data_IF_753223176413
#
_entry.id   IF_753223176413
#
_cell.length_a   1.000
_cell.length_b   1.000
_cell.length_c   1.000
_cell.angle_alpha   90.00
_cell.angle_beta   90.00
_cell.angle_gamma   90.00
#
_symmetry.space_group_name_H-M   'P 1'
#
loop_
_entity.id
_entity.type
_entity.pdbx_description
1 polymer ?
#
# COMPACT_ATOMS: atom_id res chain seq x y z
N UNK A 1 -54.12 73.09 -6.61
CA UNK A 1 -54.30 73.28 -7.72
C UNK A 1 -52.87 72.41 -8.30
N UNK A 2 -53.41 71.52 -8.90
CA UNK A 2 -53.43 70.84 -10.19
C UNK A 2 -52.29 70.38 -10.39
N UNK A 3 -51.94 69.24 -10.58
CA UNK A 3 -51.80 68.47 -11.87
C UNK A 3 -50.57 68.48 -12.86
N UNK A 4 -49.93 67.55 -13.56
CA UNK A 4 -49.04 67.24 -14.96
C UNK A 4 -47.71 66.77 -14.46
N UNK A 5 -47.44 65.47 -13.92
CA UNK A 5 -45.94 65.40 -14.57
C UNK A 5 -46.22 63.78 -14.58
N UNK A 6 -47.43 63.53 -15.18
CA UNK A 6 -47.13 62.18 -15.33
C UNK A 6 -47.25 61.74 -16.69
N UNK A 7 -46.12 61.69 -17.66
CA UNK A 7 -46.46 61.44 -19.33
C UNK A 7 -44.92 61.13 -19.96
N UNK A 8 -43.87 61.74 -18.93
CA UNK A 8 -42.35 61.75 -19.10
C UNK A 8 -41.97 59.97 -19.04
N UNK A 9 -42.28 59.64 -17.69
CA UNK A 9 -41.99 58.52 -16.75
C UNK A 9 -42.11 57.22 -17.53
N UNK A 10 -43.05 57.14 -18.63
CA UNK A 10 -43.58 56.14 -19.63
C UNK A 10 -42.83 55.65 -20.40
N UNK A 11 -42.40 56.60 -21.27
CA UNK A 11 -41.46 56.44 -22.32
C UNK A 11 -39.68 56.07 -22.24
N UNK A 12 -39.50 56.66 -20.91
CA UNK A 12 -38.05 56.06 -20.43
C UNK A 12 -37.95 54.29 -20.27
N UNK A 13 -39.11 54.03 -19.77
CA UNK A 13 -39.24 52.53 -19.47
C UNK A 13 -39.34 51.14 -20.35
N UNK A 14 -39.86 51.92 -21.74
CA UNK A 14 -39.78 50.97 -22.41
C UNK A 14 -38.46 51.48 -23.52
N UNK A 15 -37.62 51.93 -23.42
CA UNK A 15 -36.32 52.04 -23.60
C UNK A 15 -35.12 51.25 -23.25
N UNK A 16 -35.35 51.27 -21.64
CA UNK A 16 -35.04 50.38 -20.84
C UNK A 16 -34.93 49.16 -21.05
N UNK A 17 -35.86 48.46 -21.31
CA UNK A 17 -36.87 47.18 -21.71
C UNK A 17 -36.21 46.60 -22.96
N UNK A 18 -35.57 47.30 -23.74
CA UNK A 18 -35.29 46.52 -25.46
C UNK A 18 -33.78 46.92 -25.41
N UNK A 19 -33.51 47.36 -24.46
CA UNK A 19 -31.31 47.35 -24.48
C UNK A 19 -31.15 45.89 -23.42
N UNK A 20 -32.53 45.67 -23.08
CA UNK A 20 -31.67 44.01 -22.17
C UNK A 20 -31.91 42.85 -22.61
N UNK A 21 -32.47 43.41 -23.93
CA UNK A 21 -33.25 41.90 -24.91
C UNK A 21 -32.06 41.84 -25.96
N UNK A 22 -30.99 42.35 -26.14
CA UNK A 22 -29.90 42.50 -27.13
C UNK A 22 -28.80 41.85 -26.35
N UNK A 23 -28.65 41.98 -24.72
CA UNK A 23 -27.64 41.26 -24.31
C UNK A 23 -27.67 39.43 -24.48
N UNK A 24 -28.70 39.20 -23.95
CA UNK A 24 -28.88 37.54 -23.74
C UNK A 24 -28.83 36.68 -24.58
N UNK A 25 -28.25 37.66 -26.24
CA UNK A 25 -28.06 36.48 -27.32
C UNK A 25 -26.42 36.29 -27.67
N UNK A 26 -25.27 36.66 -26.85
CA UNK A 26 -23.94 36.95 -26.72
C UNK A 26 -23.68 35.85 -25.89
N UNK A 27 -23.84 34.93 -24.84
CA UNK A 27 -24.10 34.37 -23.78
C UNK A 27 -23.97 33.11 -23.71
N UNK A 28 -24.06 32.53 -24.67
CA UNK A 28 -23.48 30.69 -24.70
C UNK A 28 -22.68 30.15 -25.60
N UNK A 29 -21.77 30.50 -25.57
CA UNK A 29 -20.47 29.49 -26.67
C UNK A 29 -19.70 29.24 -25.24
N UNK A 30 -19.88 28.99 -23.93
CA UNK A 30 -18.73 28.25 -22.98
C UNK A 30 -19.10 26.86 -23.71
N UNK A 31 -18.11 26.73 -24.73
CA UNK A 31 -17.91 25.07 -24.33
C UNK A 31 -18.01 24.44 -22.62
N UNK A 32 -19.09 23.90 -22.24
CA UNK A 32 -18.64 22.90 -21.06
C UNK A 32 -17.74 22.15 -21.52
N UNK A 33 -16.06 22.45 -21.08
CA UNK A 33 -15.37 21.45 -21.33
C UNK A 33 -15.81 20.51 -20.21
N UNK A 34 -16.32 18.99 -21.16
CA UNK A 34 -16.61 17.74 -19.82
C UNK A 34 -15.31 17.89 -18.90
N UNK A 35 -15.52 18.14 -17.81
CA UNK A 35 -14.74 17.97 -17.06
C UNK A 35 -14.09 16.80 -16.61
N UNK A 36 -13.16 16.33 -17.27
CA UNK A 36 -12.83 14.97 -17.60
C UNK A 36 -12.53 14.20 -16.42
N UNK A 37 -13.69 12.87 -16.21
CA UNK A 37 -13.52 12.35 -15.11
C UNK A 37 -11.97 11.68 -14.69
N UNK A 38 -11.71 11.71 -13.71
CA UNK A 38 -9.92 11.54 -12.91
C UNK A 38 -9.90 10.50 -12.83
N UNK A 39 -9.17 9.55 -12.87
CA UNK A 39 -9.04 8.00 -12.43
C UNK A 39 -8.60 8.33 -10.91
N UNK A 40 -9.46 7.18 -10.41
CA UNK A 40 -9.68 7.03 -9.08
C UNK A 40 -8.72 6.16 -8.29
N UNK A 41 -7.26 5.94 -7.73
CA UNK A 41 -6.61 4.99 -7.70
C UNK A 41 -6.22 5.16 -6.08
N UNK A 42 -6.63 3.65 -5.71
CA UNK A 42 -6.43 3.35 -4.33
C UNK A 42 -4.74 2.68 -3.96
N UNK A 43 -4.21 2.64 -2.92
CA UNK A 43 -3.14 2.01 -2.43
C UNK A 43 -2.99 1.40 -1.40
N UNK A 44 -3.08 0.76 -0.78
CA UNK A 44 -1.96 0.44 0.33
C UNK A 44 -0.34 0.84 0.36
N UNK A 45 0.00 1.39 -0.64
CA UNK A 45 1.85 1.45 -0.44
C UNK A 45 2.06 2.71 0.52
N UNK A 46 3.64 2.35 1.10
CA UNK A 46 3.98 3.13 1.69
C UNK A 46 4.56 4.72 1.15
N UNK A 47 4.95 5.92 1.69
CA UNK A 47 5.68 7.19 0.96
C UNK A 47 6.28 6.87 -0.34
N UNK A 48 7.09 5.67 -0.10
CA UNK A 48 8.15 5.75 -1.44
C UNK A 48 7.49 5.01 -2.26
N UNK A 49 6.69 3.81 -2.19
CA UNK A 49 6.15 3.40 -3.12
C UNK A 49 4.77 4.62 -4.27
N UNK A 50 4.12 5.20 -3.45
CA UNK A 50 3.30 6.64 -3.85
C UNK A 50 4.68 7.49 -4.48
N UNK A 51 5.68 7.74 -3.83
CA UNK A 51 6.14 8.98 -4.67
C UNK A 51 6.43 8.79 -6.19
N UNK A 52 6.99 7.28 -6.16
CA UNK A 52 7.49 6.92 -7.19
C UNK A 52 6.15 6.24 -8.53
N UNK A 53 5.37 6.06 -7.92
CA UNK A 53 4.14 5.81 -8.82
C UNK A 53 3.79 7.42 -9.56
N UNK A 54 3.52 8.11 -8.48
CA UNK A 54 3.46 9.41 -8.67
C UNK A 54 4.68 10.26 -9.98
N UNK A 55 5.76 10.15 -9.53
CA UNK A 55 6.54 10.64 -10.29
C UNK A 55 6.41 10.09 -11.55
N UNK A 56 6.43 8.85 -12.01
CA UNK A 56 6.27 7.66 -13.30
C UNK A 56 4.83 8.99 -14.05
N UNK A 57 3.95 9.20 -13.22
CA UNK A 57 2.83 9.54 -13.63
C UNK A 57 2.83 10.40 -14.22
N UNK A 58 3.24 11.75 -13.81
CA UNK A 58 3.94 12.88 -13.56
C UNK A 58 4.13 13.44 -14.99
N UNK A 59 5.80 12.21 -14.54
CA UNK A 59 6.69 12.27 -15.90
C UNK A 59 5.90 12.17 -16.94
N UNK A 60 4.96 11.27 -17.32
CA UNK A 60 3.65 10.79 -18.50
C UNK A 60 3.02 11.89 -18.94
N UNK A 61 2.85 12.53 -18.50
CA UNK A 61 2.07 13.86 -18.35
C UNK A 61 0.72 13.48 -18.04
N UNK A 62 0.27 12.73 -17.07
CA UNK A 62 -0.92 12.08 -16.54
C UNK A 62 -1.18 12.85 -15.11
N UNK A 63 -0.49 14.13 -14.82
CA UNK A 63 -0.58 15.59 -13.65
C UNK A 63 -2.33 15.51 -13.82
N UNK A 64 -3.05 16.23 -12.67
CA UNK A 64 -4.05 16.58 -12.67
C UNK A 64 -5.34 15.84 -13.07
N UNK A 65 -5.09 14.60 -13.89
CA UNK A 65 -5.82 13.58 -14.39
C UNK A 65 -6.40 12.38 -13.80
N UNK A 66 -5.87 11.54 -12.31
CA UNK A 66 -5.83 11.35 -11.17
C UNK A 66 -6.07 11.74 -10.29
N UNK A 67 -6.58 11.16 -9.02
CA UNK A 67 -6.38 11.50 -7.69
C UNK A 67 -6.23 9.97 -6.81
N UNK A 68 -5.11 9.97 -6.24
CA UNK A 68 -4.10 8.92 -5.85
C UNK A 68 -4.94 9.27 -3.67
N UNK A 69 -5.73 8.26 -3.69
CA UNK A 69 -5.75 7.97 -2.46
C UNK A 69 -4.92 6.95 -1.43
N UNK A 70 -4.43 7.19 -0.85
CA UNK A 70 -3.62 5.61 0.64
C UNK A 70 -4.57 5.36 1.35
N UNK A 71 -4.96 4.02 1.54
CA UNK A 71 -5.63 3.69 2.68
C UNK A 71 -4.58 2.41 3.49
N UNK A 72 -4.83 2.05 4.31
CA UNK A 72 -4.67 0.43 5.39
C UNK A 72 -4.81 -0.50 4.51
N UNK A 73 -3.65 -1.54 4.99
CA UNK A 73 -4.22 -2.66 3.66
C UNK A 73 -4.98 -3.25 4.41
N UNK A 74 -5.65 -3.27 5.58
CA UNK A 74 -7.27 -3.95 6.19
C UNK A 74 -7.78 -2.99 5.48
N UNK A 75 -7.94 -1.67 5.59
CA UNK A 75 -9.05 -0.78 4.91
C UNK A 75 -8.97 -1.05 3.53
N UNK A 76 -8.18 -1.47 2.70
CA UNK A 76 -8.61 -1.20 1.61
C UNK A 76 -9.25 -2.82 1.22
N UNK A 77 -8.49 -3.72 1.80
CA UNK A 77 -8.59 -4.89 1.19
C UNK A 77 -10.64 -5.18 1.69
N UNK A 78 -10.54 -4.70 2.81
CA UNK A 78 -12.15 -4.84 3.35
C UNK A 78 -13.18 -3.99 2.46
N UNK A 79 -12.81 -2.36 1.73
CA UNK A 79 -13.31 -2.04 1.10
C UNK A 79 -13.50 -2.55 -0.50
N UNK A 80 -12.32 -3.60 -0.77
CA UNK A 80 -12.53 -4.69 -1.91
C UNK A 80 -13.48 -5.70 -1.61
N UNK A 81 -13.39 -6.10 -0.89
CA UNK A 81 -14.10 -7.57 -0.28
C UNK A 81 -15.61 -6.86 -0.25
N UNK A 82 -15.99 -5.65 0.57
CA UNK A 82 -17.47 -5.52 1.00
C UNK A 82 -18.15 -4.93 -0.82
N UNK A 83 -17.67 -3.94 -1.43
CA UNK A 83 -17.87 -2.93 -2.74
C UNK A 83 -17.94 -3.61 -3.77
N UNK A 84 -16.45 -4.89 -4.33
CA UNK A 84 -16.27 -5.19 -5.61
C UNK A 84 -16.27 -4.53 -6.39
N UNK A 85 -17.08 -4.38 -7.62
CA UNK A 85 -17.54 -3.81 -8.90
C UNK A 85 -17.58 -2.59 -8.59
N UNK A 86 -18.18 -2.29 -7.41
CA UNK A 86 -18.76 -0.56 -7.08
C UNK A 86 -18.11 -0.15 -6.24
N UNK A 87 -16.34 -0.70 -6.24
CA UNK A 87 -15.96 0.59 -5.54
C UNK A 87 -15.33 1.33 -6.12
N UNK A 88 -15.30 2.77 -5.49
CA UNK A 88 -14.98 3.96 -6.40
C UNK A 88 -13.63 3.69 -7.03
N UNK A 89 -12.49 3.45 -6.58
CA UNK A 89 -11.38 3.25 -7.43
C UNK A 89 -11.42 2.85 -8.83
N UNK A 90 -10.47 3.24 -9.94
CA UNK A 90 -10.22 2.53 -10.99
C UNK A 90 -9.02 1.56 -11.34
N UNK A 91 -8.18 2.07 -10.46
CA UNK A 91 -7.21 1.92 -10.25
C UNK A 91 -6.55 1.06 -9.00
N UNK A 92 -6.32 -0.21 -8.92
CA UNK A 92 -5.92 -0.76 -7.27
C UNK A 92 -4.15 -0.91 -7.10
N UNK A 93 -3.81 -0.19 -6.01
CA UNK A 93 -2.26 -1.51 -6.26
C UNK A 93 -2.71 -1.35 -4.38
N UNK A 94 -2.27 -3.15 -4.24
CA UNK A 94 -2.44 -3.66 -3.09
C UNK A 94 -1.59 -5.10 -3.15
N UNK A 95 -1.92 -5.97 -1.90
CA UNK A 95 -1.04 -7.16 -2.03
C UNK A 95 -2.27 -7.81 -3.15
N UNK A 96 -1.54 -9.03 -3.69
CA UNK A 96 -1.85 -9.98 -4.62
C UNK A 96 -3.03 -10.58 -4.23
N UNK A 97 -2.70 -10.95 -2.85
CA UNK A 97 -4.36 -11.85 -2.49
C UNK A 97 -5.28 -11.30 -2.36
N UNK A 98 -5.43 -10.21 -1.70
CA UNK A 98 -6.41 -9.70 -2.10
C UNK A 98 -7.00 -9.44 -3.92
N UNK A 99 -6.60 -8.90 -4.43
CA UNK A 99 -6.85 -8.68 -5.89
C UNK A 99 -7.31 -10.06 -6.45
N UNK A 100 -6.58 -11.28 -5.83
CA UNK A 100 -7.12 -12.71 -6.45
C UNK A 100 -8.71 -13.12 -5.37
N UNK A 101 -8.48 -12.64 -4.53
CA UNK A 101 -9.61 -13.01 -3.73
C UNK A 101 -11.02 -12.31 -4.24
N UNK A 102 -10.75 -10.59 -4.36
CA UNK A 102 -11.67 -10.06 -5.10
C UNK A 102 -12.15 -10.56 -6.51
N UNK A 103 -11.06 -10.50 -6.81
CA UNK A 103 -11.42 -11.28 -8.71
C UNK A 103 -12.21 -12.25 -8.78
N UNK A 104 -11.78 -13.46 -7.26
CA UNK A 104 -12.61 -14.58 -7.48
C UNK A 104 -13.85 -14.62 -7.49
N UNK A 105 -14.45 -13.32 -6.42
CA UNK A 105 -15.46 -13.43 -5.90
C UNK A 105 -16.53 -12.07 -6.75
N UNK A 106 -16.11 -11.67 -7.50
CA UNK A 106 -16.44 -10.43 -7.67
C UNK A 106 -16.28 -10.50 -9.96
N UNK A 107 -15.14 -11.03 -10.07
CA UNK A 107 -15.05 -10.97 -11.51
C UNK A 107 -15.08 -9.53 -12.24
N UNK A 108 -14.02 -8.11 -11.29
CA UNK A 108 -13.89 -6.94 -11.07
C UNK A 108 -13.04 -6.33 -12.01
N UNK A 109 -11.96 -7.42 -12.47
CA UNK A 109 -10.76 -6.63 -12.69
C UNK A 109 -10.90 -6.88 -13.99
N UNK A 110 -10.42 -5.94 -15.24
CA UNK A 110 -10.17 -5.97 -16.46
C UNK A 110 -8.83 -6.84 -16.60
N UNK A 111 -8.93 -7.70 -17.53
CA UNK A 111 -7.81 -8.34 -18.29
C UNK A 111 -6.15 -6.92 -18.74
N UNK A 112 -5.36 -6.98 -18.39
CA UNK A 112 -4.44 -6.49 -18.86
C UNK A 112 -3.68 -6.08 -20.54
N UNK A 113 -4.15 -4.87 -20.89
CA UNK A 113 -3.93 -4.60 -22.15
C UNK A 113 -2.49 -4.63 -23.18
N UNK A 114 -1.75 -4.74 -21.74
CA UNK A 114 -0.20 -4.76 -22.21
C UNK A 114 0.80 -5.92 -21.76
N UNK A 115 1.93 -6.62 -22.02
CA UNK A 115 2.85 -7.60 -22.01
C UNK A 115 3.91 -6.78 -20.74
N UNK A 116 4.12 -7.92 -20.05
CA UNK A 116 5.62 -7.74 -19.42
C UNK A 116 6.60 -8.80 -19.63
N UNK A 117 7.25 -8.84 -19.01
CA UNK A 117 9.03 -9.42 -18.77
C UNK A 117 8.64 -10.09 -17.49
N UNK A 118 7.95 -10.54 -16.75
CA UNK A 118 7.59 -11.20 -15.34
C UNK A 118 8.32 -12.68 -15.10
N UNK A 119 8.99 -12.27 -14.42
CA UNK A 119 9.96 -13.94 -13.77
C UNK A 119 8.99 -15.03 -13.72
N UNK A 120 8.03 -14.97 -12.94
CA UNK A 120 6.88 -15.24 -12.48
C UNK A 120 5.88 -15.32 -13.59
N UNK A 121 5.05 -16.67 -13.42
CA UNK A 121 3.93 -16.16 -14.15
C UNK A 121 2.45 -15.84 -13.02
N UNK A 122 2.17 -14.55 -13.66
CA UNK A 122 0.98 -14.11 -13.05
C UNK A 122 -0.21 -13.98 -13.62
N UNK A 123 -1.63 -13.65 -13.08
CA UNK A 123 -3.00 -13.76 -14.09
C UNK A 123 -3.06 -12.80 -14.99
N UNK A 124 -3.76 -12.52 -15.67
CA UNK A 124 -4.29 -11.72 -17.13
C UNK A 124 -4.26 -10.21 -16.54
N UNK A 125 -5.12 -10.27 -14.88
CA UNK A 125 -5.64 -9.30 -14.52
C UNK A 125 -4.84 -8.09 -13.36
N UNK A 126 -4.02 -9.00 -13.26
CA UNK A 126 -2.76 -7.62 -12.76
C UNK A 126 -1.51 -8.13 -12.89
N UNK A 127 -0.36 -7.39 -12.24
CA UNK A 127 0.99 -7.25 -12.20
C UNK A 127 1.83 -6.70 -11.19
N UNK A 128 2.73 -7.47 -10.11
CA UNK A 128 3.22 -7.18 -9.35
C UNK A 128 4.28 -5.97 -9.75
N UNK A 129 4.30 -4.93 -8.80
CA UNK A 129 4.50 -3.62 -8.90
C UNK A 129 6.01 -3.54 -7.78
N UNK A 130 5.81 -4.31 -6.48
CA UNK A 130 6.74 -4.55 -5.55
C UNK A 130 6.34 -5.93 -4.74
N UNK A 131 7.74 -5.87 -4.20
CA UNK A 131 7.39 -6.78 -2.62
C UNK A 131 8.46 -6.86 -1.80
N UNK A 132 7.51 -6.95 -0.58
CA UNK A 132 7.96 -6.63 0.88
C UNK A 132 8.63 -8.29 1.82
N UNK A 133 9.63 -8.01 2.09
CA UNK A 133 10.37 -9.04 2.47
C UNK A 133 10.34 -8.80 3.92
N UNK A 134 9.62 -9.92 4.95
CA UNK A 134 9.91 -9.83 6.64
C UNK A 134 11.09 -10.34 6.79
N UNK A 135 11.64 -9.50 7.88
CA UNK A 135 13.06 -9.61 9.02
C UNK A 135 12.85 -8.85 10.68
N UNK A 136 13.85 -9.23 11.21
CA UNK A 136 14.35 -8.97 12.62
C UNK A 136 15.12 -8.23 12.44
N UNK A 137 15.14 -6.56 12.99
CA UNK A 137 16.33 -5.30 12.60
C UNK A 137 16.55 -4.95 14.08
N UNK A 138 17.47 -4.88 14.64
CA UNK A 138 17.89 -4.36 15.79
C UNK A 138 18.64 -2.74 15.69
N UNK A 139 18.25 -2.19 17.35
CA UNK A 139 19.46 -1.01 17.94
C UNK A 139 20.40 -1.20 18.21
N UNK A 140 21.50 -1.09 18.04
CA UNK A 140 23.02 -1.64 18.33
C UNK A 140 23.40 -0.70 19.29
N UNK A 141 23.14 0.03 19.45
CA UNK A 141 23.51 1.01 21.00
C UNK A 141 22.42 0.52 21.69
N UNK A 142 21.24 -0.06 21.65
CA UNK A 142 20.24 0.14 22.65
C UNK A 142 20.22 -1.21 23.17
N UNK A 143 20.77 -2.09 22.03
CA UNK A 143 21.09 -3.56 22.75
C UNK A 143 22.59 -3.57 23.30
N UNK A 144 23.44 -2.52 23.32
CA UNK A 144 24.66 -2.25 24.04
C UNK A 144 23.91 -1.63 25.25
N UNK A 145 23.33 -0.49 25.10
CA UNK A 145 23.05 0.22 26.19
C UNK A 145 22.21 -0.70 27.45
N UNK A 146 21.63 -2.03 27.10
CA UNK A 146 20.69 -2.88 27.85
C UNK A 146 21.34 -4.36 27.90
N UNK A 147 22.81 -4.24 27.56
CA UNK A 147 23.37 -5.60 27.66
C UNK A 147 22.65 -6.72 26.88
N UNK A 148 21.74 -6.78 25.97
CA UNK A 148 21.15 -7.82 25.48
C UNK A 148 22.05 -7.84 24.32
N UNK A 149 21.89 -9.58 24.26
CA UNK A 149 22.69 -10.24 22.95
C UNK A 149 22.14 -9.75 21.63
N UNK A 150 22.26 -9.56 20.60
CA UNK A 150 21.32 -9.98 19.28
C UNK A 150 20.83 -11.22 19.14
N UNK A 151 19.48 -10.72 18.82
CA UNK A 151 18.70 -11.96 18.08
C UNK A 151 18.89 -12.14 16.98
N UNK A 152 18.59 -13.72 16.90
CA UNK A 152 18.70 -14.72 15.61
C UNK A 152 17.57 -15.50 15.40
N UNK A 153 16.64 -15.08 15.88
CA UNK A 153 15.30 -15.78 15.72
C UNK A 153 13.89 -14.74 16.31
N UNK A 154 12.97 -14.86 15.58
CA UNK A 154 11.73 -14.16 16.25
C UNK A 154 11.43 -14.36 17.60
N UNK A 155 11.75 -16.32 17.82
CA UNK A 155 11.45 -16.47 19.04
C UNK A 155 12.71 -16.22 20.37
N UNK A 156 13.94 -15.51 19.79
CA UNK A 156 15.07 -14.56 21.03
C UNK A 156 13.91 -14.01 21.75
N UNK A 157 12.75 -12.85 20.62
CA UNK A 157 12.35 -11.61 20.82
C UNK A 157 11.08 -12.17 22.20
N UNK A 158 10.93 -13.43 22.54
CA UNK A 158 10.19 -14.11 23.64
C UNK A 158 10.87 -13.58 24.96
N UNK A 159 12.42 -14.05 24.87
CA UNK A 159 12.82 -13.66 26.23
C UNK A 159 12.60 -12.27 27.33
N UNK A 160 12.91 -13.20 28.14
CA UNK A 160 12.09 -11.77 29.52
C UNK A 160 12.91 -10.90 28.97
N UNK A 161 14.00 -10.36 28.73
CA UNK A 161 14.86 -9.42 28.83
C UNK A 161 14.37 -8.21 27.63
N UNK A 162 13.73 -9.07 26.55
CA UNK A 162 13.08 -8.31 25.67
C UNK A 162 11.95 -7.52 26.16
N UNK A 163 11.81 -7.94 26.88
CA UNK A 163 10.45 -7.45 27.62
C UNK A 163 9.78 -5.62 27.70
N UNK A 164 9.25 -4.93 26.94
CA UNK A 164 8.87 -3.67 26.46
C UNK A 164 9.80 -3.06 25.76
N UNK A 165 10.83 -4.05 24.86
CA UNK A 165 11.53 -3.55 24.01
C UNK A 165 11.31 -3.87 22.48
N UNK A 166 10.41 -4.62 22.07
CA UNK A 166 10.20 -5.13 21.00
C UNK A 166 9.20 -4.50 20.26
N UNK A 167 8.96 -3.88 19.13
CA UNK A 167 7.90 -3.51 17.89
C UNK A 167 7.81 -4.60 16.90
N UNK A 168 6.20 -4.97 16.66
CA UNK A 168 5.73 -5.50 15.45
C UNK A 168 4.81 -5.15 14.92
N UNK A 169 4.43 -5.03 13.84
CA UNK A 169 3.21 -5.04 13.02
C UNK A 169 2.13 -5.89 13.50
N UNK A 170 0.93 -5.59 13.67
CA UNK A 170 -0.71 -6.07 13.97
C UNK A 170 -0.77 -6.95 12.40
N UNK A 171 -1.01 -8.22 12.73
CA UNK A 171 -1.69 -8.59 11.38
C UNK A 171 -3.24 -8.17 11.06
N UNK A 172 -3.83 -7.77 12.02
CA UNK A 172 -5.38 -7.05 11.85
C UNK A 172 -4.91 -5.89 11.10
N UNK A 173 -4.34 -5.14 11.02
CA UNK A 173 -3.84 -3.77 10.23
C UNK A 173 -3.15 -3.75 8.97
N UNK A 174 -1.67 -4.83 8.75
CA UNK A 174 -1.37 -4.85 8.49
C UNK A 174 -0.76 -6.26 7.82
N UNK A 175 -0.27 -6.26 6.37
CA UNK A 175 -0.13 -7.80 5.74
C UNK A 175 1.90 -7.95 5.69
N UNK A 176 2.25 -7.35 6.77
CA UNK A 176 3.64 -7.13 7.15
C UNK A 176 3.83 -7.75 8.34
N UNK A 177 2.42 -7.95 9.32
CA UNK A 177 2.51 -8.73 10.01
C UNK A 177 2.03 -10.10 9.55
N UNK A 178 1.46 -10.76 8.79
CA UNK A 178 1.00 -12.00 8.42
C UNK A 178 2.38 -12.50 7.88
N UNK A 179 3.73 -12.03 7.23
CA UNK A 179 4.67 -12.27 7.21
C UNK A 179 5.51 -13.12 8.80
N UNK A 180 5.86 -12.37 9.81
CA UNK A 180 5.77 -12.44 11.38
C UNK A 180 4.85 -13.80 11.47
N UNK A 181 3.94 -14.04 11.40
CA UNK A 181 2.71 -15.12 11.50
C UNK A 181 2.93 -15.96 10.70
N UNK A 182 3.42 -16.26 9.76
CA UNK A 182 3.62 -17.27 9.13
C UNK A 182 4.69 -17.73 9.00
N UNK A 183 5.52 -16.97 9.81
CA UNK A 183 7.03 -17.22 9.62
C UNK A 183 7.06 -18.27 11.00
N UNK A 184 6.26 -18.17 11.85
CA UNK A 184 6.25 -18.44 13.23
C UNK A 184 5.26 -20.02 13.29
N UNK A 185 3.84 -20.15 12.14
CA UNK A 185 3.18 -20.81 12.05
C UNK A 185 4.22 -22.54 11.25
N UNK A 186 5.03 -22.03 10.65
CA UNK A 186 5.83 -22.79 9.35
C UNK A 186 7.13 -23.25 10.48
N UNK A 187 7.36 -22.82 11.22
CA UNK A 187 8.86 -23.23 11.71
C UNK A 187 7.76 -23.90 13.52
N UNK A 188 6.96 -24.01 14.12
CA UNK A 188 6.85 -24.24 15.31
C UNK A 188 5.39 -24.72 15.46
N UNK A 189 4.90 -24.59 14.00
CA UNK A 189 3.06 -25.19 14.10
C UNK A 189 2.00 -24.46 14.74
N UNK A 190 1.26 -25.09 14.90
CA UNK A 190 0.14 -24.25 15.64
C UNK A 190 0.15 -24.40 17.06
N UNK A 191 0.50 -25.81 17.90
CA UNK A 191 0.78 -25.37 19.23
C UNK A 191 2.11 -24.78 19.53
N UNK A 192 3.05 -24.62 19.65
CA UNK A 192 4.04 -23.76 19.52
C UNK A 192 4.16 -22.65 19.34
N UNK A 193 3.95 -22.59 17.91
CA UNK A 193 3.55 -21.04 17.26
C UNK A 193 2.78 -20.20 18.38
N UNK A 194 1.57 -20.90 18.45
CA UNK A 194 0.63 -20.41 19.68
C UNK A 194 1.51 -19.32 20.75
N UNK A 195 2.35 -20.66 21.30
CA UNK A 195 3.11 -20.59 22.65
C UNK A 195 3.95 -18.88 22.75
N UNK A 196 4.86 -18.86 21.40
CA UNK A 196 5.68 -18.41 20.46
C UNK A 196 5.05 -16.72 20.36
N UNK A 197 4.17 -16.69 20.04
CA UNK A 197 3.32 -15.27 19.38
C UNK A 197 2.34 -15.03 20.86
N UNK A 198 2.22 -15.65 21.78
CA UNK A 198 1.92 -15.18 23.41
C UNK A 198 3.00 -14.34 23.79
N UNK A 199 3.82 -15.21 23.91
CA UNK A 199 4.81 -14.33 24.66
C UNK A 199 5.52 -13.65 23.96
N UNK A 200 5.38 -13.22 22.67
CA UNK A 200 6.27 -12.52 21.86
C UNK A 200 5.32 -10.92 21.95
N UNK A 201 3.89 -11.42 22.10
CA UNK A 201 2.62 -10.31 22.03
C UNK A 201 2.91 -9.56 23.34
N UNK A 202 3.36 -10.45 24.79
CA UNK A 202 3.50 -9.88 25.60
C UNK A 202 4.58 -9.24 25.80
N UNK A 203 5.65 -9.44 25.30
CA UNK A 203 6.63 -8.43 25.16
C UNK A 203 6.66 -7.10 24.53
N UNK A 204 6.23 -7.48 23.35
CA UNK A 204 5.81 -6.40 22.50
C UNK A 204 4.80 -4.93 23.14
N UNK A 205 4.05 -5.54 24.01
CA UNK A 205 2.95 -4.78 25.06
C UNK A 205 2.40 -3.43 23.90
N UNK A 206 2.43 -2.48 24.22
CA UNK A 206 2.36 -1.11 23.52
C UNK A 206 2.79 -0.93 22.43
N UNK A 207 3.84 -1.33 21.85
CA UNK A 207 4.29 -1.56 20.78
C UNK A 207 3.85 -2.50 19.45
N UNK A 208 2.89 -2.71 19.58
CA UNK A 208 2.02 -3.45 18.29
C UNK A 208 1.24 -2.27 17.43
N UNK A 209 2.36 -2.10 16.55
CA UNK A 209 2.27 -0.98 15.35
C UNK A 209 1.08 -1.64 14.01
N UNK A 210 0.12 -0.20 13.55
CA UNK A 210 -0.79 -0.73 12.47
C UNK A 210 -0.34 -0.53 11.07
N UNK A 211 1.13 -0.54 11.07
CA UNK A 211 2.39 -0.30 9.65
C UNK A 211 3.00 -1.35 10.04
N UNK A 212 3.65 -1.80 8.65
CA UNK A 212 4.95 -2.62 8.51
C UNK A 212 6.25 -1.64 8.64
N UNK A 213 5.87 -0.52 8.27
CA UNK A 213 6.99 0.57 8.75
C UNK A 213 6.85 0.93 9.80
N UNK A 214 5.78 0.91 10.98
CA UNK A 214 5.87 1.56 12.34
C UNK A 214 7.08 0.79 13.10
N UNK A 215 7.15 -0.18 13.07
CA UNK A 215 8.33 -0.79 13.66
C UNK A 215 10.02 -0.24 13.48
N UNK A 216 9.90 -0.35 12.36
CA UNK A 216 11.54 0.57 11.89
C UNK A 216 11.69 1.78 12.76
N UNK A 217 10.75 2.71 12.31
CA UNK A 217 10.63 4.01 12.99
C UNK A 217 10.84 3.84 14.73
N UNK A 218 10.31 3.35 15.70
CA UNK A 218 10.22 3.22 17.11
C UNK A 218 11.74 2.16 17.31
N UNK A 219 12.43 1.51 16.25
CA UNK A 219 14.17 1.32 16.89
C UNK A 219 14.90 2.34 16.04
N UNK A 220 14.65 3.14 15.48
CA UNK A 220 15.75 4.12 14.93
C UNK A 220 15.36 5.24 15.70
N UNK A 221 14.38 5.17 16.51
CA UNK A 221 14.48 6.86 17.42
C UNK A 221 14.68 6.00 19.12
N UNK A 222 14.93 4.59 19.25
CA UNK A 222 16.00 3.87 20.39
C UNK A 222 14.74 3.79 21.37
N UNK A 223 13.23 3.75 21.18
CA UNK A 223 12.30 3.54 22.30
C UNK A 223 12.05 2.11 22.43
N UNK A 224 12.51 1.11 21.14
CA UNK A 224 12.85 -0.08 21.43
C UNK A 224 13.98 -1.00 20.94
N UNK A 225 14.53 -1.85 21.44
CA UNK A 225 16.16 -2.15 21.07
C UNK A 225 15.57 -3.11 19.70
N UNK A 226 14.68 -3.98 19.67
CA UNK A 226 14.67 -4.75 18.51
C UNK A 226 13.13 -4.76 17.72
N UNK A 227 12.70 -4.86 16.40
CA UNK A 227 11.37 -5.20 15.80
C UNK A 227 11.53 -6.17 14.80
N UNK A 228 10.23 -6.86 14.39
CA UNK A 228 10.21 -6.96 13.22
C UNK A 228 9.64 -6.07 12.06
N UNK A 229 9.69 -6.08 10.82
CA UNK A 229 9.23 -5.68 9.71
C UNK A 229 9.65 -5.57 8.52
N UNK A 230 9.48 -4.64 7.44
CA UNK A 230 10.46 -4.58 6.12
C UNK A 230 11.91 -4.69 6.26
N UNK A 231 12.24 -5.66 5.73
CA UNK A 231 14.18 -6.00 5.67
C UNK A 231 14.41 -4.68 4.93
N UNK A 232 13.80 -4.23 4.11
CA UNK A 232 14.45 -3.24 3.28
C UNK A 232 15.05 -1.63 3.83
N UNK A 233 13.97 -1.67 4.69
CA UNK A 233 14.10 -0.17 5.77
C UNK A 233 15.10 -0.55 6.33
N UNK A 234 15.35 -1.54 7.17
CA UNK A 234 16.62 -1.61 7.80
C UNK A 234 17.84 -1.56 7.35
N UNK A 235 18.29 -2.17 6.29
CA UNK A 235 19.22 -2.27 4.98
C UNK A 235 19.36 -0.73 4.80
N UNK A 236 18.56 -0.10 4.24
CA UNK A 236 18.53 1.19 3.65
C UNK A 236 18.92 2.42 4.92
N UNK A 237 18.60 1.84 6.61
CA UNK A 237 18.82 2.73 7.61
C UNK A 237 20.57 2.47 7.88
N UNK A 238 20.98 0.86 8.21
CA UNK A 238 22.42 0.57 8.15
C UNK A 238 22.98 1.38 7.29
N UNK A 239 22.66 1.56 5.83
CA UNK A 239 23.65 2.27 4.81
C UNK A 239 23.78 3.61 4.96
N UNK A 240 22.91 4.33 5.68
CA UNK A 240 22.54 5.56 5.70
C UNK A 240 23.51 6.31 7.36
N UNK A 241 24.27 5.14 8.19
CA UNK A 241 24.99 5.42 9.26
C UNK A 241 23.97 4.99 10.19
N UNK A 242 22.74 4.56 10.43
CA UNK A 242 22.22 4.31 11.71
C UNK A 242 22.34 3.82 12.20
N UNK A 243 22.68 3.25 13.91
CA UNK A 243 23.25 2.20 14.72
C UNK A 243 21.89 0.59 14.67
N UNK A 244 21.66 0.77 13.40
CA UNK A 244 20.42 -0.55 13.15
C UNK A 244 21.09 -1.37 12.52
N UNK A 245 21.17 -2.73 12.62
CA UNK A 245 21.03 -3.77 11.84
C UNK A 245 20.41 -4.82 11.97
N UNK A 246 20.27 -5.48 10.49
CA UNK A 246 18.90 -6.78 10.07
C UNK A 246 19.57 -7.66 10.77
N UNK A 247 18.39 -8.76 10.75
CA UNK A 247 18.95 -10.37 11.26
C UNK A 247 17.77 -11.16 10.24
N UNK A 248 18.49 -11.93 9.39
CA UNK A 248 17.70 -12.48 8.74
C UNK A 248 16.99 -13.84 9.83
N UNK A 249 15.95 -13.99 9.95
CA UNK A 249 15.68 -15.04 11.05
C UNK A 249 15.92 -16.48 11.28
N UNK A 250 15.94 -17.46 11.88
CA UNK A 250 16.01 -19.26 11.53
C UNK A 250 14.66 -18.99 11.01
N UNK A 251 13.57 -18.79 11.53
CA UNK A 251 11.99 -19.32 11.07
C UNK A 251 12.16 -18.85 9.62
N UNK A 252 12.71 -18.15 8.72
CA UNK A 252 12.76 -17.62 7.55
C UNK A 252 12.28 -16.07 7.12
N UNK A 253 12.53 -15.83 5.72
CA UNK A 253 12.20 -14.66 5.07
C UNK A 253 10.99 -15.06 4.42
N UNK A 254 9.46 -14.54 4.90
CA UNK A 254 8.59 -14.51 3.87
C UNK A 254 8.50 -13.36 3.01
N UNK A 255 8.09 -13.70 2.11
CA UNK A 255 7.87 -12.37 1.08
C UNK A 255 6.57 -12.00 0.47
N UNK A 256 5.37 -10.95 0.32
CA UNK A 256 4.52 -10.75 -0.26
C UNK A 256 4.46 -9.74 -1.55
N UNK A 257 4.10 -10.11 -2.72
CA UNK A 257 4.10 -9.16 -3.74
C UNK A 257 2.80 -8.33 -3.50
N UNK A 258 3.00 -6.74 -3.88
CA UNK A 258 1.85 -5.79 -3.90
C UNK A 258 1.76 -5.77 -5.75
N UNK A 259 0.93 -5.91 -6.22
CA UNK A 259 0.27 -5.59 -7.54
C UNK A 259 -0.57 -4.70 -8.09
N UNK A 260 -0.94 -4.27 -8.78
CA UNK A 260 -1.40 -3.39 -9.70
C UNK A 260 -2.27 -4.11 -10.47
N UNK A 261 -3.92 -3.35 -10.49
CA UNK A 261 -4.91 -4.40 -11.09
C UNK A 261 -6.04 -2.54 -11.15
N UNK A 262 -6.75 -2.86 -12.81
CA UNK A 262 -7.87 -2.10 -13.08
C UNK A 262 -8.99 -2.75 -12.85
N UNK A 263 -9.44 -2.34 -12.25
CA UNK A 263 -11.51 -2.26 -12.11
C UNK A 263 -11.83 -1.94 -13.77
N UNK A 264 -12.59 -2.82 -13.71
CA UNK A 264 -13.42 -2.63 -14.85
C UNK A 264 -15.01 -2.17 -15.06
N UNK A 265 -15.20 -1.05 -15.09
CA UNK A 265 -16.06 -0.49 -14.71
C UNK A 265 -16.86 0.03 -16.25
N UNK A 266 -16.33 -0.68 -16.98
CA UNK A 266 -17.03 -0.36 -18.40
C UNK A 266 -17.17 1.30 -18.72
N UNK A 267 -16.23 2.50 -18.69
CA UNK A 267 -17.17 3.65 -18.65
C UNK A 267 -15.68 4.16 -19.16
N UNK A 268 -15.35 5.32 -19.24
CA UNK A 268 -14.35 6.48 -20.14
C UNK A 268 -12.95 6.55 -19.02
N UNK A 269 -13.04 6.33 -18.30
CA UNK A 269 -11.77 6.27 -17.22
C UNK A 269 -11.08 4.60 -16.97
N UNK A 270 -11.49 3.67 -17.23
CA UNK A 270 -11.44 2.69 -17.73
C UNK A 270 -9.64 2.15 -18.54
N UNK A 271 -9.84 2.45 -19.62
CA UNK A 271 -9.08 2.61 -20.43
C UNK A 271 -7.71 4.00 -20.38
N UNK A 272 -8.14 4.56 -19.97
CA UNK A 272 -6.98 5.43 -18.30
C UNK A 272 -6.14 5.14 -17.60
N UNK A 273 -7.08 4.27 -17.02
CA UNK A 273 -6.52 3.60 -15.97
C UNK A 273 -6.00 2.60 -16.29
N UNK A 274 -5.96 1.89 -17.66
CA UNK A 274 -5.35 1.15 -17.90
C UNK A 274 -3.75 1.33 -18.70
N UNK A 275 -3.97 2.80 -19.25
CA UNK A 275 -2.48 3.55 -19.74
C UNK A 275 -1.79 3.89 -18.12
N UNK A 276 -2.30 4.47 -17.49
CA UNK A 276 -1.65 4.41 -16.08
C UNK A 276 -1.12 3.28 -15.50
N UNK A 277 -2.10 2.42 -15.65
CA UNK A 277 -1.11 1.17 -14.81
C UNK A 277 0.29 0.54 -15.67
N UNK A 278 -0.25 0.70 -17.10
CA UNK A 278 1.28 0.22 -18.00
C UNK A 278 2.43 1.01 -17.75
N UNK A 279 2.02 2.29 -17.48
CA UNK A 279 2.98 3.75 -16.63
C UNK A 279 3.94 3.23 -15.72
N UNK A 280 3.21 2.70 -14.88
CA UNK A 280 3.54 2.55 -13.25
C UNK A 280 4.10 1.15 -13.39
N UNK A 281 3.81 0.04 -14.10
CA UNK A 281 4.62 -1.10 -14.49
C UNK A 281 6.27 -0.36 -15.06
N UNK A 282 6.45 0.02 -16.11
CA UNK A 282 7.07 -0.21 -16.65
C UNK A 282 8.09 1.45 -16.70
N UNK A 283 7.26 2.40 -16.00
CA UNK A 283 8.36 3.69 -15.82
C UNK A 283 8.59 3.42 -13.95
N UNK A 284 7.72 3.64 -13.14
CA UNK A 284 7.55 3.79 -11.61
C UNK A 284 9.30 2.42 -11.01
N UNK A 285 8.82 1.32 -11.50
CA UNK A 285 9.18 -0.12 -11.41
C UNK A 285 11.19 0.29 -10.95
N UNK A 286 11.74 1.18 -12.28
CA UNK A 286 13.52 1.90 -11.70
C UNK A 286 13.10 2.38 -10.29
N UNK A 287 12.46 3.13 -9.67
CA UNK A 287 12.38 3.47 -8.53
C UNK A 287 11.90 2.76 -7.22
N UNK A 288 11.38 1.97 -7.78
CA UNK A 288 10.66 0.61 -7.07
C UNK A 288 11.35 -0.12 -6.41
N UNK A 289 12.11 -0.45 -7.71
CA UNK A 289 13.30 -1.85 -7.39
C UNK A 289 14.49 -1.24 -6.46
N UNK A 290 14.56 -0.15 -6.58
CA UNK A 290 15.54 0.81 -5.91
C UNK A 290 15.48 0.96 -3.77
N UNK A 291 13.98 1.10 -3.66
CA UNK A 291 13.05 1.20 -2.25
C UNK A 291 13.15 -0.52 -2.15
N UNK A 292 12.19 -1.11 -2.92
CA UNK A 292 11.56 -2.33 -2.97
C UNK A 292 12.61 -3.02 -3.27
N UNK A 293 13.69 -3.54 -2.85
CA UNK A 293 14.67 -4.07 -3.58
C UNK A 293 14.48 -5.50 -3.94
N UNK A 294 13.57 -6.13 -4.52
CA UNK A 294 13.34 -7.43 -5.28
C UNK A 294 12.67 -7.59 -6.58
N UNK A 295 13.46 -8.49 -7.36
CA UNK A 295 13.77 -8.74 -8.91
C UNK A 295 12.46 -9.09 -8.96
N UNK A 296 11.40 -8.80 -9.76
CA UNK A 296 9.93 -9.44 -10.24
C UNK A 296 10.24 -9.40 -12.08
N UNK A 297 10.90 -8.96 -12.41
CA UNK A 297 11.16 -8.92 -13.86
C UNK A 297 12.73 -9.17 -14.56
N UNK A 298 12.77 -9.95 -15.82
CA UNK A 298 13.35 -10.46 -16.62
C UNK A 298 14.73 -9.37 -16.91
N UNK A 299 15.95 -9.61 -16.13
CA UNK A 299 17.05 -8.46 -16.40
C UNK A 299 17.00 -7.66 -15.36
N UNK A 300 15.92 -7.78 -14.03
CA UNK A 300 16.05 -6.89 -13.03
C UNK A 300 17.52 -7.37 -11.79
N UNK A 301 18.51 -6.44 -11.33
CA UNK A 301 19.37 -7.10 -10.96
C UNK A 301 18.62 -6.52 -9.54
N UNK A 302 19.64 -7.25 -8.20
CA UNK A 302 19.58 -6.47 -7.22
C UNK A 302 20.84 -6.61 -5.75
N UNK A 303 21.36 -5.63 -5.42
CA UNK A 303 22.66 -5.98 -4.57
C UNK A 303 22.53 -7.48 -3.76
N UNK A 304 23.41 -7.83 -3.24
CA UNK A 304 23.61 -9.46 -2.67
C UNK A 304 22.99 -8.77 -0.94
N UNK A 305 23.22 -7.93 -0.66
CA UNK A 305 22.77 -7.26 0.80
C UNK A 305 21.57 -7.46 0.58
N UNK A 306 20.94 -7.11 -0.10
CA UNK A 306 19.10 -7.18 0.00
C UNK A 306 18.58 -8.31 -0.32
N UNK A 307 19.35 -9.13 -0.71
CA UNK A 307 18.92 -10.85 -0.82
C UNK A 307 18.61 -11.01 0.46
N UNK A 308 17.52 -11.61 1.06
CA UNK A 308 17.62 -12.75 2.44
C UNK A 308 18.13 -13.81 2.07
N UNK A 309 18.93 -13.96 3.55
CA UNK A 309 19.63 -15.41 3.91
C UNK A 309 18.75 -16.52 3.60
N UNK A 310 17.92 -16.79 4.06
CA UNK A 310 16.68 -17.32 4.17
C UNK A 310 15.17 -17.16 3.57
N UNK A 311 15.32 -17.33 2.35
CA UNK A 311 14.11 -17.10 1.57
C UNK A 311 13.03 -18.35 1.95
N UNK A 312 12.26 -18.09 1.78
CA UNK A 312 10.92 -19.38 2.53
C UNK A 312 9.63 -18.66 1.57
N UNK A 313 9.02 -19.74 0.94
CA UNK A 313 7.92 -19.86 0.42
C UNK A 313 6.73 -20.07 1.04
N UNK A 314 5.01 -19.46 0.62
CA UNK A 314 4.41 -20.02 1.19
C UNK A 314 4.03 -21.52 1.09
N UNK A 315 3.42 -22.31 2.21
CA UNK A 315 3.23 -23.83 1.72
C UNK A 315 1.82 -23.68 1.27
N UNK A 316 0.67 -23.12 1.26
CA UNK A 316 -0.46 -22.82 1.03
C UNK A 316 -0.43 -21.40 -0.36
N UNK A 317 -1.16 -21.55 -0.97
CA UNK A 317 -2.04 -20.10 -1.51
C UNK A 317 -2.31 -19.17 -0.52
N UNK A 318 -1.89 -18.11 -1.13
CA UNK A 318 -2.26 -16.75 0.24
C UNK A 318 -3.54 -16.07 -0.42
N UNK A 319 -4.49 -16.32 0.54
CA UNK A 319 -6.13 -15.92 0.00
C UNK A 319 -6.61 -14.90 1.49
N UNK A 320 -7.66 -14.57 1.18
CA UNK A 320 -8.23 -13.73 2.29
C UNK A 320 -9.04 -14.41 3.45
N UNK A 321 -9.21 -15.85 3.30
CA UNK A 321 -10.19 -16.53 4.16
C UNK A 321 -8.63 -17.81 4.93
N UNK A 322 -7.57 -17.43 4.61
CA UNK A 322 -6.12 -17.72 5.02
C UNK A 322 -5.83 -16.97 5.96
N UNK A 323 -5.98 -15.31 5.66
CA UNK A 323 -5.17 -14.63 6.48
C UNK A 323 -6.54 -14.23 7.84
N UNK A 324 -7.62 -14.54 7.76
CA UNK A 324 -8.70 -14.54 8.63
C UNK A 324 -8.64 -15.85 9.52
N UNK A 325 -7.91 -16.63 9.21
CA UNK A 325 -7.60 -17.90 10.06
C UNK A 325 -6.22 -17.63 10.91
N UNK A 326 -5.19 -17.45 9.95
CA UNK A 326 -4.09 -16.53 10.70
C UNK A 326 -4.04 -15.31 11.43
N UNK A 327 -5.42 -14.55 11.33
CA UNK A 327 -5.60 -13.09 12.19
C UNK A 327 -6.38 -14.19 13.49
N UNK A 328 -7.23 -14.83 13.28
CA UNK A 328 -7.72 -15.27 14.44
C UNK A 328 -6.67 -16.43 15.37
N UNK A 329 -5.75 -17.06 14.75
CA UNK A 329 -4.74 -17.40 15.41
C UNK A 329 -4.04 -17.14 16.46
N UNK A 330 -3.69 -15.63 15.82
CA UNK A 330 -2.66 -14.55 16.54
C UNK A 330 -3.65 -13.81 17.32
N UNK A 331 -5.20 -13.79 17.61
CA UNK A 331 -5.68 -13.16 18.60
C UNK A 331 -6.02 -14.52 19.36
N UNK A 332 -6.26 -15.06 19.51
CA UNK A 332 -5.92 -16.19 20.45
C UNK A 332 -4.85 -16.70 21.37
N UNK A 333 -3.82 -16.12 20.64
CA UNK A 333 -2.83 -16.16 21.77
C UNK A 333 -2.53 -14.54 22.54
N UNK A 334 -2.94 -13.84 22.41
CA UNK A 334 -3.21 -12.75 23.02
C UNK A 334 -3.70 -13.56 24.23
#
# INVERSE_FOLDING_TARGET
MSMSKSKTFKGLLLTLLAISLVFALVGCSSSKAEESKKVVIYTNGDEEAVAAMETALKNAGYDGKYVLQSLGTSELGGKLMAEGSDIEADLITMSSYFIDSSQSKYHMYKDLSFTTNAMDSYPSYYMPILANTGSIFVNTEVLKQKGLEKPASIKDLTKPEYKGLVSIPNIMDSSTGWLLVQAVITQYGEEEGKQVLHDLIANVGPHLESSGSGPIKKVEAGEVAAGFGLRHQAVKAKASGAPIDYVDPSEGNFSLTESIAVVDKKNATTDLAMKMAETIIKDARKDLITNYPVALYQGETVEDINKPAQSMKFAKPLTVELLEEHQKFFNDAK
#
